data_IF_882257949515
#
_entry.id   IF_882257949515
#
_cell.length_a   1.000
_cell.length_b   1.000
_cell.length_c   1.000
_cell.angle_alpha   90.00
_cell.angle_beta   90.00
_cell.angle_gamma   90.00
#
_symmetry.space_group_name_H-M   'P 1'
#
loop_
_entity.id
_entity.type
_entity.pdbx_description
1 polymer ?
#
# COMPACT_ATOMS: atom_id res chain seq x y z
N UNK A 1 18.46 -10.94 5.33
CA UNK A 1 18.02 -10.04 6.00
C UNK A 1 18.43 -8.69 4.99
N UNK A 2 17.55 -8.10 4.08
CA UNK A 2 18.61 -6.79 3.24
C UNK A 2 18.08 -5.93 3.49
N UNK A 3 18.70 -4.94 2.98
CA UNK A 3 19.33 -3.51 3.48
C UNK A 3 17.57 -2.39 3.91
N UNK A 4 16.50 -3.59 3.66
CA UNK A 4 15.39 -2.63 3.99
C UNK A 4 14.48 -3.46 4.68
N UNK A 5 14.63 -4.38 5.58
CA UNK A 5 14.74 -5.03 6.71
C UNK A 5 13.26 -6.15 6.09
N UNK A 6 13.23 -6.44 5.21
CA UNK A 6 12.52 -6.95 4.69
C UNK A 6 12.96 -8.03 4.00
N UNK A 7 12.27 -9.24 3.16
CA UNK A 7 13.07 -9.90 2.07
C UNK A 7 12.45 -9.58 1.13
N UNK A 8 13.38 -8.93 0.06
CA UNK A 8 13.03 -8.36 -0.75
C UNK A 8 12.74 -9.16 -1.91
N UNK A 9 13.59 -10.63 -2.39
CA UNK A 9 12.75 -11.53 -3.07
C UNK A 9 11.51 -12.03 -2.81
N UNK A 10 11.44 -12.16 -2.00
CA UNK A 10 9.63 -12.25 -1.23
C UNK A 10 8.72 -11.92 -1.51
N UNK A 11 8.81 -10.43 -1.26
CA UNK A 11 8.44 -8.97 -1.64
C UNK A 11 8.17 -8.88 -3.09
N UNK A 12 9.60 -9.61 -3.84
CA UNK A 12 9.08 -9.17 -5.14
C UNK A 12 8.03 -10.64 -5.92
N UNK A 13 8.13 -11.86 -5.36
CA UNK A 13 8.04 -12.80 -5.68
C UNK A 13 6.40 -12.60 -5.42
N UNK A 14 5.72 -11.96 -4.33
CA UNK A 14 4.61 -11.76 -4.14
C UNK A 14 3.52 -10.58 -4.56
N UNK A 15 4.52 -9.49 -5.65
CA UNK A 15 4.15 -8.60 -6.51
C UNK A 15 3.80 -9.42 -7.49
N UNK A 16 4.87 -10.06 -7.75
CA UNK A 16 4.56 -10.78 -9.46
C UNK A 16 3.09 -11.80 -9.54
N UNK A 17 3.32 -12.43 -8.29
CA UNK A 17 1.91 -13.91 -8.50
C UNK A 17 0.21 -13.38 -7.52
N UNK A 18 0.54 -12.51 -6.89
CA UNK A 18 -0.56 -12.26 -5.96
C UNK A 18 -1.81 -11.76 -7.28
N UNK A 19 -2.61 -12.02 -6.86
CA UNK A 19 -3.44 -11.43 -7.99
C UNK A 19 -4.28 -9.79 -6.90
N UNK A 20 -4.26 -10.33 -5.50
CA UNK A 20 -4.36 -9.38 -4.63
C UNK A 20 -3.69 -9.43 -3.42
N UNK A 21 -2.77 -8.11 -3.93
CA UNK A 21 -1.95 -7.47 -2.42
C UNK A 21 -2.32 -6.28 -2.06
N UNK A 22 -2.04 -6.24 -0.44
CA UNK A 22 -1.75 -5.41 0.22
C UNK A 22 -0.82 -5.28 0.82
N UNK A 23 0.12 -4.04 0.69
CA UNK A 23 0.86 -3.27 1.13
C UNK A 23 1.08 -2.85 2.85
N UNK A 24 1.02 -2.82 3.86
CA UNK A 24 1.36 -2.43 4.61
C UNK A 24 2.29 -1.33 5.38
N UNK A 25 2.23 -0.40 5.85
CA UNK A 25 3.75 0.92 5.74
C UNK A 25 3.50 0.98 7.33
N UNK A 26 4.75 0.72 8.23
CA UNK A 26 4.91 1.10 9.69
C UNK A 26 4.32 2.07 10.44
N UNK A 27 4.71 3.46 9.34
CA UNK A 27 4.60 4.75 9.53
C UNK A 27 3.12 5.11 9.52
N UNK A 28 2.11 4.57 8.71
CA UNK A 28 0.91 4.89 8.26
C UNK A 28 -0.24 3.54 8.32
N UNK A 29 -1.14 4.21 9.52
CA UNK A 29 -2.24 3.16 9.44
C UNK A 29 -3.29 2.83 8.22
N UNK A 30 -3.00 3.93 7.05
CA UNK A 30 -3.24 3.35 5.72
C UNK A 30 -2.64 2.14 5.03
N UNK A 31 -3.53 1.59 3.96
CA UNK A 31 -2.49 0.33 3.32
C UNK A 31 -2.79 0.87 1.86
N UNK A 32 -1.60 0.52 0.81
CA UNK A 32 -1.88 0.16 -0.52
C UNK A 32 -2.68 -1.37 -1.26
N UNK A 33 -3.97 -1.20 -2.00
CA UNK A 33 -4.40 -2.19 -2.06
C UNK A 33 -3.89 -2.26 -3.56
N UNK A 34 -3.57 -3.16 -4.21
CA UNK A 34 -3.34 -3.64 -5.76
C UNK A 34 -4.20 -4.74 -5.84
N UNK A 35 -5.35 -4.36 -6.96
CA UNK A 35 -5.93 -5.70 -7.42
C UNK A 35 -5.74 -5.84 -8.62
N UNK A 36 -5.07 -7.16 -9.52
CA UNK A 36 -4.47 -7.50 -10.97
C UNK A 36 -5.37 -7.84 -11.43
N UNK A 37 -7.22 -8.68 -11.03
CA UNK A 37 -7.77 -9.11 -11.75
C UNK A 37 -8.62 -8.50 -12.43
N UNK A 38 -9.37 -8.65 -13.70
CA UNK A 38 -9.97 -7.74 -14.42
C UNK A 38 -10.78 -8.47 -15.55
N UNK A 39 -11.87 -7.98 -15.78
CA UNK A 39 -13.31 -8.41 -16.61
C UNK A 39 -13.16 -7.53 -17.26
N UNK A 40 -13.99 -7.93 -18.24
CA UNK A 40 -14.96 -7.16 -19.52
C UNK A 40 -15.10 -5.44 -19.21
N UNK A 41 -15.09 -5.55 -17.98
CA UNK A 41 -16.14 -4.23 -17.20
C UNK A 41 -14.86 -3.32 -16.30
N UNK A 42 -14.03 -3.98 -16.00
CA UNK A 42 -13.49 -3.56 -14.91
C UNK A 42 -11.71 -3.93 -14.77
N UNK A 43 -11.19 -3.15 -15.66
CA UNK A 43 -9.51 -3.35 -15.17
C UNK A 43 -8.79 -3.34 -13.63
N UNK A 44 -7.41 -3.38 -14.06
CA UNK A 44 -6.99 -3.20 -12.55
C UNK A 44 -6.74 -2.24 -11.68
N UNK A 45 -7.07 -2.37 -10.55
CA UNK A 45 -7.35 -1.38 -9.48
C UNK A 45 -5.88 -0.90 -8.70
N UNK A 46 -5.57 0.19 -8.21
CA UNK A 46 -4.28 0.55 -7.12
C UNK A 46 -4.84 1.49 -6.43
N UNK A 47 -5.08 1.38 -4.86
CA UNK A 47 -5.82 2.61 -4.37
C UNK A 47 -5.42 2.62 -2.77
N UNK A 48 -5.17 3.71 -1.96
CA UNK A 48 -4.73 3.60 -0.74
C UNK A 48 -6.05 3.23 -0.17
N UNK A 49 -6.48 2.45 0.68
CA UNK A 49 -7.40 1.88 1.62
C UNK A 49 -6.80 1.88 3.11
N UNK A 50 -8.28 2.30 4.30
CA UNK A 50 -8.29 2.43 5.83
C UNK A 50 -7.85 0.28 6.07
N UNK A 51 -6.97 0.57 6.98
CA UNK A 51 -6.64 -0.71 7.77
C UNK A 51 -7.85 -1.77 8.15
N UNK A 52 -8.26 -2.52 7.47
CA UNK A 52 -8.75 -3.26 8.19
C UNK A 52 -8.78 -4.31 9.32
N UNK A 53 -9.74 -4.51 10.89
CA UNK A 53 -9.65 -4.66 11.97
C UNK A 53 -9.64 -6.68 12.05
N UNK A 54 -10.13 -6.64 10.58
CA UNK A 54 -10.17 -8.66 10.58
C UNK A 54 -10.02 -8.79 9.39
N UNK A 55 -9.94 -10.58 8.67
CA UNK A 55 -9.75 -10.92 7.62
C UNK A 55 -11.16 -10.92 6.81
N UNK A 56 -12.15 -11.09 7.75
CA UNK A 56 -13.64 -10.68 7.05
C UNK A 56 -14.00 -9.54 6.43
N UNK A 57 -13.33 -8.63 7.43
CA UNK A 57 -13.63 -7.00 6.85
C UNK A 57 -12.91 -6.58 5.81
N UNK A 58 -11.49 -7.09 5.69
CA UNK A 58 -10.77 -7.34 4.48
C UNK A 58 -11.39 -7.37 2.93
N UNK A 59 -11.83 -8.85 3.28
CA UNK A 59 -12.63 -9.43 2.00
C UNK A 59 -13.83 -8.63 1.77
N UNK A 60 -14.77 -7.86 3.25
CA UNK A 60 -15.82 -7.67 2.33
C UNK A 60 -15.73 -6.15 1.91
N UNK A 61 -14.47 -5.64 2.33
CA UNK A 61 -14.73 -4.21 1.77
C UNK A 61 -13.74 -4.18 0.77
N UNK A 62 -12.79 -5.31 -0.11
CA UNK A 62 -12.66 -5.70 -1.21
C UNK A 62 -13.78 -6.03 -2.52
N UNK A 63 -14.72 -6.21 -1.52
CA UNK A 63 -16.03 -6.75 -2.51
C UNK A 63 -16.88 -5.53 -2.62
N UNK A 64 -16.89 -5.20 -1.60
CA UNK A 64 -17.51 -3.51 -2.05
C UNK A 64 -17.19 -2.85 -2.89
N UNK A 65 -15.35 -2.85 -3.42
CA UNK A 65 -14.75 -1.52 -4.36
C UNK A 65 -14.56 -2.45 -5.22
N UNK A 66 -14.72 -4.31 -5.46
CA UNK A 66 -14.80 -4.66 -6.31
C UNK A 66 -16.04 -5.69 -6.71
N UNK A 67 -17.03 -5.11 -6.99
CA UNK A 67 -18.76 -5.97 -6.45
C UNK A 67 -18.71 -6.80 -7.88
N UNK A 68 -18.27 -6.63 -8.85
CA UNK A 68 -18.38 -7.67 -10.09
C UNK A 68 -17.17 -9.22 -10.11
N UNK A 69 -16.05 -8.50 -9.05
CA UNK A 69 -15.50 -9.63 -8.99
C UNK A 69 -15.95 -10.86 -7.69
N UNK A 70 -15.31 -12.00 -8.06
CA UNK A 70 -15.53 -13.32 -7.07
C UNK A 70 -14.82 -12.81 -5.82
N UNK A 71 -14.92 -13.14 -4.38
CA UNK A 71 -14.05 -13.18 -3.58
C UNK A 71 -12.81 -13.71 -4.11
N UNK A 72 -11.56 -13.30 -3.93
CA UNK A 72 -10.15 -14.13 -4.04
C UNK A 72 -9.78 -15.47 -3.18
N UNK A 73 -9.40 -15.93 -3.44
CA UNK A 73 -8.80 -16.75 -3.09
C UNK A 73 -8.23 -16.99 -1.58
N UNK A 74 -6.63 -16.19 -2.05
CA UNK A 74 -5.76 -14.74 -1.16
C UNK A 74 -6.01 -14.00 -1.07
N UNK A 75 -6.05 -13.05 -0.21
CA UNK A 75 -5.17 -11.60 -0.22
C UNK A 75 -3.78 -12.03 0.57
N UNK A 76 -2.70 -11.47 -0.56
CA UNK A 76 -1.34 -11.52 0.18
C UNK A 76 -0.90 -9.94 0.30
N UNK A 77 -0.03 -10.16 1.70
CA UNK A 77 0.21 -9.31 2.37
C UNK A 77 1.68 -8.97 2.51
N UNK A 78 2.39 -7.90 2.64
CA UNK A 78 4.01 -8.02 3.15
C UNK A 78 3.77 -6.10 3.83
N UNK A 79 4.39 -6.34 4.85
CA UNK A 79 4.97 -4.93 5.44
C UNK A 79 6.06 -4.71 5.31
N UNK A 80 5.72 -3.16 4.79
CA UNK A 80 6.93 -2.30 4.05
C UNK A 80 7.48 -0.97 6.03
N UNK A 81 8.55 -1.72 6.53
CA UNK A 81 9.09 -1.09 7.88
C UNK A 81 9.63 -0.04 7.42
N UNK A 82 10.09 0.96 5.63
CA UNK A 82 10.82 2.17 5.96
C UNK A 82 9.23 3.14 5.57
N UNK A 83 10.22 4.38 5.23
CA UNK A 83 9.28 5.39 4.60
C UNK A 83 9.24 5.03 3.35
N UNK A 84 7.57 5.83 2.55
CA UNK A 84 7.08 5.45 1.44
C UNK A 84 8.18 6.25 0.43
N UNK A 85 9.32 6.99 0.58
CA UNK A 85 10.25 7.31 -0.03
C UNK A 85 10.88 6.19 -0.27
N UNK A 86 11.50 5.52 0.62
CA UNK A 86 12.47 4.67 0.42
C UNK A 86 11.45 3.10 -0.14
N UNK A 87 9.85 3.18 -0.32
CA UNK A 87 9.29 2.26 -1.11
C UNK A 87 9.78 2.84 -2.76
N UNK A 88 10.31 3.78 -2.81
CA UNK A 88 9.88 3.96 -3.81
C UNK A 88 10.87 3.93 -4.84
N UNK A 89 12.13 4.05 -4.03
CA UNK A 89 13.29 3.75 -4.57
C UNK A 89 14.07 2.48 -4.47
N UNK A 90 13.22 1.44 -3.24
CA UNK A 90 13.58 -0.18 -3.63
C UNK A 90 13.06 -0.38 -4.96
N UNK A 91 12.57 -0.12 -6.02
CA UNK A 91 12.34 -0.56 -7.18
C UNK A 91 10.57 -1.30 -6.98
N UNK A 92 10.07 -1.66 -5.84
CA UNK A 92 8.45 -2.49 -5.54
C UNK A 92 7.71 -1.81 -6.37
N UNK A 93 7.67 -0.65 -5.83
CA UNK A 93 6.82 0.61 -6.31
C UNK A 93 6.75 0.48 -7.86
N UNK A 94 7.92 0.72 -8.63
CA UNK A 94 8.00 0.84 -9.72
C UNK A 94 7.75 -0.58 -10.51
N UNK A 95 7.80 -1.81 -9.96
CA UNK A 95 7.05 -3.42 -10.23
C UNK A 95 5.87 -3.37 -10.24
N UNK A 96 5.42 -2.70 -9.18
CA UNK A 96 3.78 -2.72 -8.81
C UNK A 96 3.13 -2.02 -10.18
N UNK A 97 3.71 -0.72 -10.56
CA UNK A 97 3.12 -0.11 -11.74
C UNK A 97 3.45 -0.86 -12.91
N UNK A 98 4.18 -1.25 -13.44
CA UNK A 98 4.94 -1.83 -14.52
C UNK A 98 4.13 -3.17 -14.78
N UNK A 99 3.16 -4.07 -13.79
CA UNK A 99 2.23 -5.03 -13.57
C UNK A 99 1.38 -4.31 -14.43
N UNK A 100 0.31 -3.48 -13.48
CA UNK A 100 -0.36 -2.97 -13.66
C UNK A 100 -0.74 -2.27 -15.21
N UNK A 101 0.02 -1.47 -15.58
CA UNK A 101 0.15 -0.69 -17.07
C UNK A 101 0.62 -2.48 -17.42
N UNK A 102 1.07 -3.36 -17.67
CA UNK A 102 0.88 -4.40 -18.73
C UNK A 102 -0.12 -5.31 -19.24
N UNK A 103 -1.14 -5.36 -17.65
CA UNK A 103 -2.19 -5.44 -17.81
C UNK A 103 -3.42 -4.14 -17.99
N UNK A 104 -3.37 -3.41 -17.55
CA UNK A 104 -4.69 -2.40 -17.72
C UNK A 104 -4.67 -1.14 -18.29
N UNK A 105 -2.63 -1.03 -19.25
CA UNK A 105 -2.55 -0.21 -20.04
C UNK A 105 -1.89 1.31 -19.47
N UNK A 106 -1.68 2.19 -20.12
CA UNK A 106 -0.68 3.09 -19.85
C UNK A 106 -1.61 4.31 -18.79
N UNK A 107 -2.58 3.96 -18.33
CA UNK A 107 -3.80 4.67 -17.64
C UNK A 107 -3.16 4.46 -15.97
N UNK A 108 -2.96 3.08 -16.08
CA UNK A 108 -2.00 2.70 -14.65
C UNK A 108 -1.16 3.61 -14.21
N UNK A 109 -0.45 3.78 -14.89
CA UNK A 109 0.93 4.89 -14.27
C UNK A 109 0.17 6.25 -13.80
N UNK A 110 -0.81 7.29 -14.00
CA UNK A 110 -1.03 7.98 -13.23
C UNK A 110 -2.13 7.58 -11.93
N UNK A 111 -2.80 6.42 -12.54
CA UNK A 111 -3.58 5.86 -10.73
C UNK A 111 -2.43 5.69 -9.92
N UNK A 112 -1.34 5.03 -10.22
CA UNK A 112 -0.23 3.99 -9.29
C UNK A 112 0.46 5.42 -8.30
N UNK A 113 0.73 6.58 -9.34
CA UNK A 113 1.27 7.93 -8.95
C UNK A 113 1.16 8.58 -8.22
N UNK A 114 -0.53 8.30 -8.38
CA UNK A 114 -1.33 9.37 -7.33
C UNK A 114 -1.95 8.58 -5.94
N UNK A 115 -1.89 7.51 -6.28
CA UNK A 115 -1.87 6.34 -5.12
C UNK A 115 -0.37 6.66 -4.33
N UNK A 116 0.61 6.52 -4.77
CA UNK A 116 1.83 6.73 -3.86
C UNK A 116 1.79 8.14 -3.37
N UNK A 117 1.71 9.09 -4.06
CA UNK A 117 1.95 10.66 -3.71
C UNK A 117 0.93 11.05 -1.89
N UNK A 118 -0.30 10.16 -2.50
CA UNK A 118 -1.73 10.07 -1.54
C UNK A 118 -0.67 9.69 -0.45
N UNK A 119 0.06 8.45 -0.32
CA UNK A 119 0.72 7.94 0.98
C UNK A 119 1.68 9.14 1.11
N UNK A 120 2.70 9.57 0.27
CA UNK A 120 3.45 9.98 1.17
C UNK A 120 3.51 11.68 1.48
N UNK A 121 2.23 12.07 1.63
CA UNK A 121 1.73 13.28 1.58
C UNK A 121 0.80 12.71 3.06
N UNK A 122 0.63 11.93 3.00
CA UNK A 122 0.13 11.48 4.53
C UNK A 122 0.63 11.22 5.67
N UNK A 123 2.00 10.57 5.05
CA UNK A 123 3.13 9.68 5.86
C UNK A 123 3.79 11.22 6.00
N UNK A 124 4.25 12.10 5.26
CA UNK A 124 4.65 13.86 5.90
C UNK A 124 3.53 14.38 7.00
N UNK A 125 2.95 14.06 6.73
CA UNK A 125 1.23 14.73 8.07
C UNK A 125 1.74 13.75 8.95
N UNK A 126 1.35 12.25 9.37
CA UNK A 126 1.78 11.28 10.26
C UNK A 126 3.24 12.14 10.94
N UNK A 127 4.12 12.09 10.09
CA UNK A 127 5.28 12.74 11.10
C UNK A 127 5.51 13.88 11.86
N UNK A 128 4.99 14.65 10.69
CA UNK A 128 4.76 16.06 11.34
C UNK A 128 4.06 16.10 12.99
N UNK A 129 2.81 15.40 12.77
CA UNK A 129 2.02 15.13 13.93
C UNK A 129 2.53 14.46 15.16
N UNK A 130 3.41 13.23 14.78
CA UNK A 130 4.45 13.01 16.03
C UNK A 130 5.45 14.17 16.35
N UNK A 131 5.92 14.49 15.99
CA UNK A 131 6.88 15.91 16.10
C UNK A 131 6.42 16.93 16.78
N UNK A 132 5.15 17.36 16.41
CA UNK A 132 4.11 18.75 17.11
C UNK A 132 3.62 17.82 18.42
N UNK A 133 3.86 16.97 19.20
CA UNK A 133 3.17 16.08 19.87
C UNK A 133 1.70 15.97 20.08
N UNK A 134 1.07 15.79 18.69
CA UNK A 134 -0.40 15.21 18.78
C UNK A 134 -0.95 14.47 19.58
N UNK A 135 -2.35 14.25 19.65
CA UNK A 135 -2.96 13.23 20.66
C UNK A 135 -2.47 12.36 20.82
N UNK A 136 -1.96 11.38 19.93
CA UNK A 136 -1.77 10.20 19.93
C UNK A 136 0.08 9.87 20.16
N UNK A 137 0.70 11.01 20.90
CA UNK A 137 2.34 11.03 20.48
C UNK A 137 2.79 11.66 22.08
N UNK A 138 3.44 10.91 22.83
CA UNK A 138 4.04 11.64 24.24
C UNK A 138 5.30 11.57 23.67
N UNK A 139 5.63 12.84 23.71
CA UNK A 139 6.93 13.92 23.80
C UNK A 139 7.87 13.24 24.36
N UNK A 140 8.99 12.72 23.87
CA UNK A 140 10.31 12.61 25.11
C UNK A 140 11.11 13.38 25.68
N UNK A 141 10.47 14.99 24.58
CA UNK A 141 11.77 16.17 25.05
C UNK A 141 10.51 17.53 25.46
N UNK A 142 10.34 17.83 26.17
CA UNK A 142 9.51 18.89 26.68
C UNK A 142 10.49 20.19 26.94
N UNK A 143 10.36 21.34 26.42
CA UNK A 143 11.76 22.18 26.59
C UNK A 143 11.33 22.88 27.84
N UNK A 144 12.01 22.55 28.93
CA UNK A 144 12.28 22.98 30.34
C UNK A 144 12.30 24.74 29.97
N UNK A 145 11.67 25.72 30.59
CA UNK A 145 11.59 27.00 31.12
C UNK A 145 12.88 27.48 32.31
#
# INVERSE_FOLDING_TARGET
MDDYGLDMDEATRVIDSADVLIVRFAILDKRLLVDTRTDDHDGPLIIVVDKAGSVEERFKSLKKLRPRFPLPEKIMSFMWPRHIGTFRRSGLAQRITDRLVSIGGEEMTAKAEKALDDLAGREKREVATAIRGGESYQTLWERRE
#
